data_IF_447550290830
#
_entry.id   IF_447550290830
#
_cell.length_a   1.000
_cell.length_b   1.000
_cell.length_c   1.000
_cell.angle_alpha   90.00
_cell.angle_beta   90.00
_cell.angle_gamma   90.00
#
_symmetry.space_group_name_H-M   'P 1'
#
loop_
_entity.id
_entity.type
_entity.pdbx_description
1 polymer ?
#
# COMPACT_ATOMS: atom_id res chain seq x y z
N UNK A 1 -9.29 -1.05 -24.13
CA UNK A 1 -9.27 -2.65 -23.68
C UNK A 1 -11.15 -3.23 -23.20
N UNK A 2 -11.97 -2.26 -22.20
CA UNK A 2 -12.78 -2.73 -21.78
C UNK A 2 -13.47 -3.29 -23.15
N UNK A 3 -13.58 -2.06 -24.31
CA UNK A 3 -15.04 -2.50 -25.38
C UNK A 3 -14.34 -3.51 -25.87
N UNK A 4 -12.99 -3.93 -26.05
CA UNK A 4 -12.07 -5.39 -26.58
C UNK A 4 -12.55 -6.33 -25.90
N UNK A 5 -12.33 -6.21 -24.74
CA UNK A 5 -12.94 -7.27 -23.76
C UNK A 5 -14.51 -7.70 -24.01
N UNK A 6 -15.13 -6.45 -24.51
CA UNK A 6 -16.59 -7.01 -24.41
C UNK A 6 -16.79 -7.83 -25.36
N UNK A 7 -16.32 -7.29 -26.91
CA UNK A 7 -16.40 -7.07 -28.01
C UNK A 7 -15.84 -8.64 -28.41
N UNK A 8 -15.24 -9.20 -27.72
CA UNK A 8 -14.34 -10.34 -28.52
C UNK A 8 -15.43 -11.33 -28.13
N UNK A 9 -15.76 -12.35 -28.67
CA UNK A 9 -16.29 -13.30 -28.78
C UNK A 9 -15.81 -14.95 -28.56
N UNK A 10 -14.14 -15.10 -28.72
CA UNK A 10 -13.29 -15.95 -28.45
C UNK A 10 -11.73 -15.77 -28.76
N UNK A 11 -10.78 -16.50 -28.43
CA UNK A 11 -9.52 -15.95 -28.53
C UNK A 11 -8.69 -14.66 -27.76
N UNK A 12 -7.75 -14.62 -27.49
CA UNK A 12 -6.95 -13.73 -27.27
C UNK A 12 -6.57 -13.20 -25.96
N UNK A 13 -5.38 -12.24 -25.68
CA UNK A 13 -4.34 -12.10 -24.79
C UNK A 13 -4.51 -10.46 -24.41
N UNK A 14 -5.02 -10.40 -23.04
CA UNK A 14 -4.89 -9.12 -22.57
C UNK A 14 -3.79 -8.63 -21.32
N UNK A 15 -3.50 -7.55 -21.70
CA UNK A 15 -2.77 -6.98 -20.74
C UNK A 15 -3.13 -5.63 -20.59
N UNK A 16 -3.47 -5.49 -18.72
CA UNK A 16 -3.84 -4.44 -17.90
C UNK A 16 -3.19 -4.18 -16.98
N UNK A 17 -3.77 -3.33 -16.02
CA UNK A 17 -3.60 -3.14 -14.32
C UNK A 17 -5.02 -2.98 -13.54
N UNK A 18 -5.03 -3.21 -12.62
CA UNK A 18 -6.28 -3.74 -12.31
C UNK A 18 -6.81 -2.67 -11.67
N UNK A 19 -6.58 -1.12 -11.72
CA UNK A 19 -6.91 0.16 -11.69
C UNK A 19 -8.00 0.72 -13.06
N UNK A 20 -8.00 -0.59 -13.91
CA UNK A 20 -8.50 -0.32 -15.44
C UNK A 20 -10.37 -0.55 -15.11
N UNK A 21 -10.53 -1.82 -14.19
CA UNK A 21 -11.40 -2.10 -13.37
C UNK A 21 -12.02 -1.30 -11.88
N UNK A 22 -11.69 0.20 -11.79
CA UNK A 22 -12.23 0.93 -10.68
C UNK A 22 -13.66 1.69 -11.56
N UNK A 23 -14.00 1.31 -10.74
CA UNK A 23 -15.45 2.55 -10.85
C UNK A 23 -14.80 3.79 -11.31
N UNK A 24 -16.01 4.91 -12.38
CA UNK A 24 -16.27 5.55 -12.84
C UNK A 24 -16.27 6.61 -11.84
N UNK A 25 -15.74 7.73 -11.81
CA UNK A 25 -15.88 8.84 -10.91
C UNK A 25 -17.46 9.25 -10.71
N UNK A 26 -17.75 8.93 -9.43
CA UNK A 26 -18.89 9.01 -8.26
C UNK A 26 -19.76 8.08 -8.89
N UNK A 27 -19.57 7.01 -9.35
CA UNK A 27 -20.30 5.22 -9.35
C UNK A 27 -19.29 4.87 -8.40
N UNK A 28 -20.26 3.92 -7.70
CA UNK A 28 -20.21 2.85 -7.03
C UNK A 28 -19.88 1.68 -7.21
N UNK A 29 -20.27 1.12 -8.61
CA UNK A 29 -20.39 -0.28 -9.36
C UNK A 29 -19.65 -0.02 -10.58
N UNK A 30 -19.31 -1.33 -11.40
CA UNK A 30 -18.47 -1.45 -12.58
C UNK A 30 -19.76 -2.17 -13.62
N UNK A 31 -19.44 -1.64 -14.81
CA UNK A 31 -20.43 -2.67 -15.53
C UNK A 31 -20.03 -3.67 -15.90
N UNK A 32 -20.48 -4.95 -15.97
CA UNK A 32 -20.29 -6.13 -16.08
C UNK A 32 -19.89 -5.99 -17.98
N UNK A 33 -18.41 -6.64 -17.93
CA UNK A 33 -17.63 -6.36 -19.32
C UNK A 33 -17.89 -7.78 -19.60
N UNK A 34 -17.96 -9.11 -19.62
CA UNK A 34 -18.36 -10.34 -20.25
C UNK A 34 -18.76 -10.83 -18.88
N UNK A 35 -19.86 -11.81 -19.42
CA UNK A 35 -20.78 -13.16 -18.93
C UNK A 35 -19.54 -14.23 -19.40
N UNK A 36 -18.53 -14.22 -19.68
CA UNK A 36 -18.03 -15.68 -20.63
C UNK A 36 -17.40 -16.45 -19.36
N UNK A 37 -17.55 -17.80 -19.50
CA UNK A 37 -17.07 -18.43 -18.56
C UNK A 37 -15.73 -18.76 -18.52
N UNK A 38 -15.15 -18.98 -20.03
CA UNK A 38 -14.04 -18.82 -20.64
C UNK A 38 -12.84 -18.14 -20.83
N UNK A 39 -12.61 -17.30 -19.58
CA UNK A 39 -11.45 -16.12 -19.16
C UNK A 39 -10.97 -16.70 -18.16
N UNK A 40 -9.55 -16.19 -18.77
CA UNK A 40 -8.55 -16.47 -17.34
C UNK A 40 -8.09 -15.38 -16.97
N UNK A 41 -8.16 -14.87 -15.91
CA UNK A 41 -7.28 -13.87 -15.27
C UNK A 41 -6.28 -14.31 -14.54
N UNK A 42 -4.58 -13.97 -15.27
CA UNK A 42 -3.98 -14.47 -14.22
C UNK A 42 -3.41 -12.70 -13.60
N UNK A 43 -3.08 -12.32 -12.37
CA UNK A 43 -2.89 -11.39 -11.60
C UNK A 43 -1.20 -11.68 -11.22
N UNK A 44 -0.68 -10.76 -11.15
CA UNK A 44 0.83 -10.77 -10.52
C UNK A 44 0.98 -10.24 -9.36
N UNK A 45 1.21 -10.30 -8.44
CA UNK A 45 2.06 -9.64 -7.16
C UNK A 45 0.29 -9.54 -6.21
N UNK A 46 -0.67 -10.60 -6.05
CA UNK A 46 -1.45 -10.80 -5.81
C UNK A 46 -1.82 -10.42 -3.96
N UNK A 47 -1.51 -9.29 -3.56
CA UNK A 47 -1.73 -8.87 -2.60
C UNK A 47 -2.63 -7.96 -1.70
N UNK A 48 -2.87 -7.65 -0.79
CA UNK A 48 -3.76 -7.28 0.50
C UNK A 48 -4.29 -5.99 -0.06
N UNK A 49 -3.38 -5.11 -0.58
CA UNK A 49 -3.56 -3.53 -0.58
C UNK A 49 -4.34 -3.33 -2.23
N UNK A 50 -4.21 -3.92 -2.72
CA UNK A 50 -4.58 -3.98 -4.51
C UNK A 50 -6.13 -4.87 -4.35
N UNK A 51 -6.16 -5.77 -3.64
CA UNK A 51 -7.45 -7.01 -4.07
C UNK A 51 -7.92 -7.35 -2.87
N UNK A 52 -8.05 -6.51 -1.58
CA UNK A 52 -9.41 -6.92 -0.84
C UNK A 52 -10.50 -6.64 -0.77
N UNK A 53 -11.46 -7.40 -0.50
CA UNK A 53 -12.65 -7.11 -0.86
C UNK A 53 -13.52 -5.88 0.79
N UNK A 54 -12.44 -5.88 1.36
CA UNK A 54 -13.06 -4.90 2.30
C UNK A 54 -13.26 -3.40 1.96
N UNK A 55 -14.13 -3.14 2.48
CA UNK A 55 -15.02 -1.50 2.69
C UNK A 55 -14.53 -0.97 3.26
N UNK A 56 -13.48 0.37 3.38
CA UNK A 56 -13.16 0.90 4.13
C UNK A 56 -14.02 2.37 3.77
N UNK A 57 -14.52 2.75 5.14
CA UNK A 57 -15.52 3.76 5.54
C UNK A 57 -14.80 4.50 5.06
N UNK A 58 -15.81 5.67 4.19
CA UNK A 58 -14.66 7.36 3.81
C UNK A 58 -14.70 8.34 5.09
N UNK A 59 -13.91 8.48 5.43
CA UNK A 59 -13.65 9.68 6.20
C UNK A 59 -15.05 10.68 6.98
N UNK A 60 -15.44 10.75 5.35
CA UNK A 60 -16.57 11.60 5.15
C UNK A 60 -18.47 10.73 5.89
N UNK A 61 -18.08 9.66 6.05
CA UNK A 61 -18.95 8.87 6.34
C UNK A 61 -20.22 8.43 5.34
N UNK A 62 -19.88 8.85 4.34
CA UNK A 62 -21.33 8.83 2.82
C UNK A 62 -21.34 7.45 2.01
N UNK A 63 -20.00 6.83 2.06
CA UNK A 63 -19.81 6.05 1.14
C UNK A 63 -18.88 4.80 1.88
N UNK A 64 -19.29 3.15 1.19
CA UNK A 64 -18.22 1.81 1.00
C UNK A 64 -17.69 1.55 0.27
N UNK A 65 -16.10 1.50 0.15
CA UNK A 65 -15.13 1.66 -1.08
C UNK A 65 -14.65 0.28 -0.87
N UNK A 66 -14.89 -0.15 -1.32
CA UNK A 66 -14.58 -1.77 -1.88
C UNK A 66 -12.92 -1.76 -2.28
N UNK A 67 -12.24 -2.94 -2.12
CA UNK A 67 -11.23 -2.74 -3.27
C UNK A 67 -11.25 -3.42 -4.54
N UNK A 68 -9.92 -3.26 -5.27
CA UNK A 68 -10.21 -3.08 -6.84
C UNK A 68 -10.74 -5.06 -6.97
N UNK A 69 -10.11 -5.36 -6.61
CA UNK A 69 -10.60 -7.38 -6.92
C UNK A 69 -12.32 -6.90 -7.03
N UNK A 70 -12.93 -6.62 -6.14
CA UNK A 70 -14.40 -6.49 -6.16
C UNK A 70 -14.62 -6.45 -7.44
N UNK A 71 -14.60 -5.43 -7.66
CA UNK A 71 -14.86 -4.37 -8.80
C UNK A 71 -14.59 -5.53 -10.27
N UNK A 72 -13.26 -6.15 -10.36
CA UNK A 72 -12.64 -6.91 -11.39
C UNK A 72 -13.60 -8.18 -11.16
N UNK A 73 -14.22 -8.63 -10.58
CA UNK A 73 -15.19 -9.63 -10.35
C UNK A 73 -16.25 -9.38 -10.67
N UNK A 74 -16.86 -8.06 -10.01
CA UNK A 74 -18.58 -7.69 -10.38
C UNK A 74 -17.80 -7.41 -12.18
N UNK A 75 -16.96 -7.17 -12.79
CA UNK A 75 -16.87 -6.63 -14.11
C UNK A 75 -16.66 -8.41 -14.91
N UNK A 76 -16.48 -9.44 -14.40
CA UNK A 76 -15.98 -11.01 -14.95
C UNK A 76 -16.28 -11.74 -13.98
N UNK A 77 -17.75 -11.99 -13.63
CA UNK A 77 -17.82 -12.80 -12.73
C UNK A 77 -17.68 -14.48 -12.81
N UNK A 78 -17.59 -14.83 -14.23
CA UNK A 78 -17.40 -16.17 -14.46
C UNK A 78 -16.06 -16.35 -14.90
N UNK A 79 -15.05 -15.57 -14.54
CA UNK A 79 -13.80 -15.98 -15.30
C UNK A 79 -12.76 -16.57 -13.87
N UNK A 80 -12.07 -17.62 -14.48
CA UNK A 80 -11.31 -17.93 -13.58
C UNK A 80 -10.24 -16.89 -12.83
N UNK A 81 -9.76 -17.31 -11.93
CA UNK A 81 -8.80 -16.62 -10.92
C UNK A 81 -7.55 -17.07 -11.04
N UNK A 82 -6.41 -16.66 -11.30
CA UNK A 82 -5.03 -17.39 -10.55
C UNK A 82 -4.06 -16.10 -9.93
N UNK A 83 -3.38 -16.36 -9.04
CA UNK A 83 -2.77 -15.13 -8.40
C UNK A 83 -1.10 -15.93 -7.88
N UNK A 84 -0.35 -15.14 -8.18
CA UNK A 84 1.00 -15.17 -8.12
C UNK A 84 1.41 -14.09 -7.38
N UNK A 85 2.12 -14.35 -6.05
CA UNK A 85 2.80 -13.47 -5.10
C UNK A 85 3.91 -13.88 -4.22
N UNK A 86 5.07 -12.97 -4.12
CA UNK A 86 5.97 -13.31 -3.64
C UNK A 86 5.90 -13.44 -2.01
N UNK A 87 5.10 -12.98 -1.79
CA UNK A 87 4.69 -13.16 0.20
C UNK A 87 3.47 -13.60 0.40
N UNK A 88 4.39 -14.89 1.48
CA UNK A 88 2.97 -15.53 1.81
C UNK A 88 1.96 -14.27 2.93
N UNK A 89 0.02 -14.51 2.33
CA UNK A 89 -0.62 -13.88 3.00
C UNK A 89 -0.68 -14.59 4.35
N UNK A 90 -0.63 -13.77 5.73
CA UNK A 90 -0.25 -14.71 6.91
C UNK A 90 -1.02 -15.35 7.16
N UNK A 91 -1.73 -16.11 7.61
CA UNK A 91 -2.57 -17.58 8.28
C UNK A 91 -3.67 -16.89 8.92
N UNK A 92 -3.96 -15.86 8.94
CA UNK A 92 -5.08 -14.95 9.37
C UNK A 92 -5.86 -14.13 8.37
N UNK A 93 -5.73 -14.42 7.07
CA UNK A 93 -5.98 -13.50 6.44
C UNK A 93 -6.96 -14.11 5.03
N UNK A 94 -8.30 -14.05 5.29
CA UNK A 94 -9.36 -14.76 4.48
C UNK A 94 -9.57 -13.78 3.62
N UNK A 95 -9.03 -12.57 3.19
CA UNK A 95 -9.25 -11.70 2.11
C UNK A 95 -8.81 -11.86 0.77
N UNK A 96 -7.85 -12.57 0.75
CA UNK A 96 -7.07 -13.40 -0.53
C UNK A 96 -7.56 -14.86 -0.82
N UNK A 97 -7.79 -15.10 -0.11
CA UNK A 97 -8.50 -16.74 -0.21
C UNK A 97 -9.59 -16.17 -1.07
N UNK A 98 -10.21 -15.50 -0.29
CA UNK A 98 -11.33 -14.93 -0.73
C UNK A 98 -11.68 -14.57 -2.55
N UNK A 99 -10.46 -14.66 -3.11
CA UNK A 99 -10.30 -13.64 -3.86
C UNK A 99 -9.84 -14.82 -5.15
N UNK A 100 -9.10 -15.73 -4.72
CA UNK A 100 -8.12 -16.12 -5.72
C UNK A 100 -8.32 -17.70 -4.94
N UNK A 101 -9.03 -18.21 -4.14
CA UNK A 101 -8.95 -19.33 -3.30
C UNK A 101 -7.64 -19.88 -2.95
N UNK A 102 -7.58 -21.26 -2.53
CA UNK A 102 -6.45 -21.67 -1.93
C UNK A 102 -5.42 -22.09 -2.60
N UNK A 103 -4.15 -22.25 -2.40
CA UNK A 103 -3.05 -21.90 -2.59
C UNK A 103 -2.61 -23.86 -3.16
N UNK A 104 -2.22 -23.29 -4.51
CA UNK A 104 -2.12 -24.31 -5.45
C UNK A 104 -0.66 -25.01 -5.08
N UNK A 105 0.12 -24.09 -4.92
CA UNK A 105 1.16 -24.71 -4.44
C UNK A 105 2.53 -23.21 -4.07
N UNK A 106 3.49 -23.74 -3.02
CA UNK A 106 4.14 -22.37 -2.46
C UNK A 106 5.48 -23.18 -3.07
N UNK A 107 6.98 -21.79 -3.61
CA UNK A 107 8.13 -21.92 -3.85
C UNK A 107 8.31 -20.80 -2.86
N UNK A 108 8.95 -21.23 -1.89
CA UNK A 108 9.70 -20.34 -0.61
C UNK A 108 11.36 -19.78 -1.09
N UNK A 109 11.81 -18.98 -0.63
CA UNK A 109 13.14 -18.46 -0.64
C UNK A 109 13.60 -19.83 -0.39
N UNK A 110 13.52 -20.86 0.68
CA UNK A 110 14.39 -21.89 0.94
C UNK A 110 14.54 -22.70 0.01
N UNK A 111 13.97 -23.15 -0.99
CA UNK A 111 14.17 -24.21 -1.59
C UNK A 111 14.61 -23.28 -3.24
N UNK A 112 14.04 -22.07 -3.12
CA UNK A 112 15.08 -20.92 -4.22
C UNK A 112 16.55 -21.20 -4.06
N UNK A 113 17.11 -20.90 -2.51
CA UNK A 113 17.95 -21.04 -2.92
C UNK A 113 19.12 -22.40 -2.57
N UNK A 114 18.45 -23.31 -2.06
CA UNK A 114 18.69 -24.78 -2.49
C UNK A 114 18.76 -25.25 -3.42
N UNK A 115 18.24 -25.06 -4.63
CA UNK A 115 17.92 -25.23 -5.77
C UNK A 115 18.90 -24.02 -6.41
N UNK A 116 19.86 -23.26 -6.36
CA UNK A 116 20.47 -22.67 -6.72
C UNK A 116 20.04 -20.80 -7.90
N UNK A 117 18.49 -20.84 -8.10
CA UNK A 117 17.72 -20.11 -8.46
C UNK A 117 17.96 -18.69 -8.13
N UNK A 118 18.08 -18.71 -6.51
CA UNK A 118 18.57 -17.64 -6.24
C UNK A 118 19.66 -17.49 -4.79
N UNK A 119 20.55 -16.76 -5.09
CA UNK A 119 21.78 -16.80 -4.31
C UNK A 119 20.99 -15.94 -2.72
N UNK A 120 21.72 -16.70 -1.82
CA UNK A 120 21.67 -16.11 -0.43
C UNK A 120 22.21 -14.46 0.00
N UNK A 121 21.03 -14.24 0.78
CA UNK A 121 20.83 -12.35 1.20
C UNK A 121 21.41 -12.21 2.54
N UNK A 122 22.44 -11.40 2.68
CA UNK A 122 23.53 -11.26 3.72
C UNK A 122 22.72 -9.90 4.04
N UNK A 123 22.36 -10.23 5.33
CA UNK A 123 21.80 -8.45 5.74
C UNK A 123 22.84 -8.13 6.96
N UNK A 124 23.18 -7.09 6.89
CA UNK A 124 24.38 -6.63 8.28
C UNK A 124 23.15 -5.15 8.09
N UNK A 125 22.71 -4.87 9.71
CA UNK A 125 22.08 -4.07 10.16
C UNK A 125 22.99 -3.10 10.66
N UNK A 126 23.41 -1.81 9.30
CA UNK A 126 23.87 -0.94 10.21
C UNK A 126 22.98 0.32 10.99
N UNK A 127 23.52 0.63 12.46
CA UNK A 127 23.11 1.22 13.46
C UNK A 127 23.69 2.73 13.14
N UNK A 128 23.15 3.74 13.03
CA UNK A 128 23.60 4.95 13.00
C UNK A 128 23.68 5.63 14.32
N UNK A 129 24.79 5.93 14.77
CA UNK A 129 24.67 6.79 16.61
C UNK A 129 24.33 8.28 15.87
N UNK A 130 23.00 8.52 16.19
CA UNK A 130 22.78 9.89 16.02
C UNK A 130 23.43 10.68 17.32
N UNK A 131 24.25 11.12 17.50
CA UNK A 131 25.10 12.03 18.67
C UNK A 131 24.29 13.60 18.06
N UNK A 132 23.43 13.65 19.28
CA UNK A 132 22.75 15.56 19.48
C UNK A 132 24.59 16.14 19.45
N UNK A 133 24.62 17.52 18.70
CA UNK A 133 25.30 18.24 18.65
C UNK A 133 25.45 18.95 19.94
N UNK A 134 25.39 19.03 21.58
CA UNK A 134 25.46 19.53 22.40
C UNK A 134 25.21 20.96 22.64
N UNK A 135 26.50 21.67 21.37
CA UNK A 135 26.60 22.98 21.15
C UNK A 135 25.52 23.75 20.23
N UNK A 136 24.88 23.41 19.78
CA UNK A 136 23.54 23.69 19.11
C UNK A 136 22.45 23.68 20.00
N UNK A 137 22.43 22.54 21.09
CA UNK A 137 21.32 22.61 21.92
C UNK A 137 21.49 23.76 22.99
N UNK A 138 22.81 24.24 22.96
CA UNK A 138 23.04 24.92 24.02
C UNK A 138 22.35 26.60 23.57
N UNK A 139 22.79 26.90 22.77
CA UNK A 139 22.26 27.86 21.77
C UNK A 139 21.35 27.95 20.92
N UNK A 140 19.87 27.11 20.98
CA UNK A 140 19.15 26.88 21.01
C UNK A 140 18.24 27.24 22.08
N UNK A 141 18.69 26.47 23.12
CA UNK A 141 18.39 27.16 24.68
C UNK A 141 18.54 28.30 24.60
N UNK A 142 19.62 29.10 24.48
CA UNK A 142 19.81 30.08 24.96
C UNK A 142 19.33 31.57 23.94
N UNK A 143 19.05 31.08 22.69
CA UNK A 143 18.15 31.89 22.26
C UNK A 143 16.67 31.45 22.35
N UNK A 144 16.26 30.74 23.06
CA UNK A 144 14.32 30.32 23.64
C UNK A 144 14.70 31.19 24.69
N UNK A 145 15.56 31.50 25.38
CA UNK A 145 15.70 32.05 26.38
C UNK A 145 15.66 33.83 26.55
N UNK A 146 16.22 34.24 25.83
CA UNK A 146 16.41 35.54 24.91
C UNK A 146 14.69 36.29 24.62
N UNK A 147 14.28 35.39 23.83
CA UNK A 147 13.38 35.60 22.83
C UNK A 147 11.94 35.28 24.30
N UNK A 148 12.60 34.68 24.98
CA UNK A 148 11.12 34.42 26.67
C UNK A 148 11.46 35.98 27.16
N UNK A 149 12.50 36.71 27.38
CA UNK A 149 12.83 37.70 28.12
C UNK A 149 12.09 38.82 27.26
N UNK A 150 11.94 38.92 25.86
CA UNK A 150 10.92 40.11 25.13
C UNK A 150 9.42 40.09 25.04
N UNK A 151 8.98 41.21 25.61
CA UNK A 151 7.06 41.29 25.58
C UNK A 151 6.45 40.67 24.31
N UNK A 152 5.57 39.89 25.03
CA UNK A 152 4.67 38.51 23.92
C UNK A 152 3.95 39.20 22.96
N UNK A 153 3.83 40.02 22.59
CA UNK A 153 3.44 40.54 21.53
C UNK A 153 3.26 40.87 20.28
N UNK A 154 5.41 40.66 19.80
CA UNK A 154 5.73 40.82 18.67
C UNK A 154 6.82 39.31 18.18
N UNK A 155 6.90 38.31 19.37
CA UNK A 155 7.22 37.17 19.11
C UNK A 155 6.71 36.30 18.78
N UNK A 156 5.65 36.19 18.58
CA UNK A 156 4.76 34.68 18.71
C UNK A 156 5.18 33.72 17.48
N UNK A 157 5.83 33.84 15.94
CA UNK A 157 6.13 33.34 15.42
C UNK A 157 7.43 32.96 15.23
N UNK A 158 8.63 33.56 16.29
CA UNK A 158 10.27 33.48 16.24
C UNK A 158 10.10 31.81 17.39
N UNK A 159 9.20 32.31 18.68
CA UNK A 159 9.27 31.62 19.80
C UNK A 159 8.95 30.13 19.34
N UNK A 160 7.72 30.21 18.52
CA UNK A 160 7.08 28.86 18.16
C UNK A 160 8.01 28.05 16.92
N UNK A 161 8.84 28.59 16.33
CA UNK A 161 9.58 28.22 15.65
C UNK A 161 10.90 27.45 15.97
N UNK A 162 11.43 28.32 17.03
CA UNK A 162 12.47 27.50 17.91
C UNK A 162 12.11 26.92 18.87
N UNK A 163 11.00 26.61 19.53
CA UNK A 163 10.27 25.47 20.20
C UNK A 163 10.22 24.26 19.14
N UNK A 164 9.91 24.19 18.24
CA UNK A 164 9.35 23.09 17.28
C UNK A 164 10.62 22.40 16.71
N UNK A 165 11.79 23.63 16.64
CA UNK A 165 13.29 22.91 16.51
C UNK A 165 13.88 21.81 17.33
N UNK A 166 13.79 22.37 18.72
CA UNK A 166 13.74 21.64 20.07
C UNK A 166 13.11 20.36 20.11
N UNK A 167 12.18 20.41 19.75
CA UNK A 167 11.07 19.36 20.12
C UNK A 167 11.90 18.37 19.02
N UNK A 168 12.36 18.56 18.04
CA UNK A 168 12.14 18.18 16.73
C UNK A 168 13.73 16.91 17.26
N UNK A 169 14.78 17.91 17.69
CA UNK A 169 15.79 17.41 18.39
C UNK A 169 15.39 16.56 20.03
N UNK A 170 14.64 17.01 20.49
CA UNK A 170 14.45 15.53 22.00
C UNK A 170 13.80 14.72 21.04
N UNK A 171 13.03 14.47 20.22
CA UNK A 171 12.07 13.58 19.53
C UNK A 171 13.50 11.99 18.77
N UNK A 172 14.83 13.17 18.56
CA UNK A 172 15.66 12.19 17.95
C UNK A 172 16.52 11.48 18.39
N UNK A 173 16.26 11.19 19.93
CA UNK A 173 17.31 10.86 20.96
C UNK A 173 16.15 9.53 21.83
N UNK A 174 15.58 9.40 20.82
CA UNK A 174 13.87 8.17 21.68
C UNK A 174 13.92 7.58 20.79
#
# INVERSE_FOLDING_TARGET
MKKLLSAQVAGGIFFTTIQKFSPEKGLDTVEQLSSRSNIIVICDEAHRTQYGFKSDFDKKGEKYRYGLAKYMHDALPNALYLGLTGTLISENDRDTEAVFGTYVDIYDVLASQQDGTTVPIHYEQRIIDLAVNQAELGSLDEELEELLEDDPEEQNSRTISALSRLESIAMADG
#
